data_IF_496889246794
#
_entry.id   IF_496889246794
#
_cell.length_a   1.000
_cell.length_b   1.000
_cell.length_c   1.000
_cell.angle_alpha   90.00
_cell.angle_beta   90.00
_cell.angle_gamma   90.00
#
_symmetry.space_group_name_H-M   'P 1'
#
loop_
_entity.id
_entity.type
_entity.pdbx_description
1 polymer ?
#
# COMPACT_ATOMS: atom_id res chain seq x y z
N UNK A 1 -10.54 -4.92 14.68
CA UNK A 1 -9.00 -4.68 14.65
C UNK A 1 -8.82 -3.66 13.63
N UNK A 2 -7.72 -2.95 13.45
CA UNK A 2 -7.79 -1.67 12.33
C UNK A 2 -7.70 -2.37 10.96
N UNK A 3 -7.67 -3.45 10.35
CA UNK A 3 -7.57 -4.44 9.61
C UNK A 3 -9.19 -4.45 9.07
N UNK A 4 -9.99 -4.14 9.67
CA UNK A 4 -11.66 -4.18 9.46
C UNK A 4 -12.42 -2.89 9.55
N UNK A 5 -11.47 -1.74 9.89
CA UNK A 5 -11.93 -0.53 10.09
C UNK A 5 -12.75 -0.08 8.98
N UNK A 6 -13.62 0.49 8.72
CA UNK A 6 -14.48 0.80 7.16
C UNK A 6 -14.29 -0.22 5.99
N UNK A 7 -13.77 -1.28 5.94
CA UNK A 7 -14.32 -2.38 5.21
C UNK A 7 -14.94 -3.34 5.32
N UNK A 8 -15.60 -3.90 4.40
CA UNK A 8 -16.93 -4.95 4.36
C UNK A 8 -15.69 -6.24 5.10
N UNK A 9 -16.35 -6.55 6.08
CA UNK A 9 -15.57 -7.90 6.81
C UNK A 9 -15.64 -9.51 5.86
N UNK A 10 -16.58 -9.38 4.79
CA UNK A 10 -16.39 -10.20 3.83
C UNK A 10 -15.34 -10.41 3.34
N UNK A 11 -14.50 -9.19 2.83
CA UNK A 11 -13.42 -9.17 2.38
C UNK A 11 -12.17 -9.80 3.17
N UNK A 12 -12.34 -9.42 4.29
CA UNK A 12 -11.24 -10.03 5.17
C UNK A 12 -11.04 -11.80 5.45
N UNK A 13 -12.68 -11.57 5.93
CA UNK A 13 -12.83 -13.34 5.92
C UNK A 13 -12.36 -14.44 4.92
N UNK A 14 -12.91 -13.86 3.31
CA UNK A 14 -12.08 -14.10 2.21
C UNK A 14 -10.72 -14.50 2.34
N UNK A 15 -9.98 -13.36 2.46
CA UNK A 15 -8.76 -13.27 2.15
C UNK A 15 -8.11 -14.32 3.66
N UNK A 16 -8.66 -14.56 4.73
CA UNK A 16 -8.23 -15.19 5.91
C UNK A 16 -8.59 -16.63 5.57
N UNK A 17 -9.77 -16.84 5.40
CA UNK A 17 -10.01 -18.18 4.31
C UNK A 17 -8.97 -19.30 3.45
N UNK A 18 -8.76 -17.97 2.07
CA UNK A 18 -7.81 -18.42 1.26
C UNK A 18 -6.41 -18.77 1.80
N UNK A 19 -5.61 -17.83 2.86
CA UNK A 19 -4.94 -18.68 3.41
C UNK A 19 -4.79 -19.47 4.64
N UNK A 20 -5.91 -19.70 5.04
CA UNK A 20 -5.69 -21.07 5.87
C UNK A 20 -5.80 -22.10 4.64
N UNK A 21 -6.59 -22.20 3.53
CA UNK A 21 -6.46 -23.22 2.97
C UNK A 21 -5.24 -23.79 1.62
N UNK A 22 -4.20 -22.56 1.55
CA UNK A 22 -3.11 -22.39 1.69
C UNK A 22 -2.14 -23.41 2.98
N UNK A 23 -2.35 -22.90 3.93
CA UNK A 23 -1.65 -23.57 5.11
C UNK A 23 -2.29 -24.67 5.74
N UNK A 24 -3.09 -25.40 5.27
CA UNK A 24 -3.43 -26.59 4.77
C UNK A 24 -3.09 -27.43 3.52
N UNK A 25 -3.13 -27.23 2.67
CA UNK A 25 -2.27 -27.55 1.49
C UNK A 25 -3.52 -27.28 0.40
N UNK A 26 -4.46 -26.76 0.74
CA UNK A 26 -5.70 -26.64 -0.06
C UNK A 26 -5.02 -25.69 -1.45
N UNK A 27 -5.67 -25.90 -2.66
CA UNK A 27 -5.68 -25.00 -4.03
C UNK A 27 -6.84 -24.60 -4.03
N UNK A 28 -7.29 -23.64 -3.74
CA UNK A 28 -8.56 -22.54 -3.85
C UNK A 28 -8.08 -21.43 -4.65
N UNK A 29 -9.00 -21.22 -5.34
CA UNK A 29 -8.75 -20.49 -7.18
C UNK A 29 -9.44 -19.05 -5.92
N UNK A 30 -8.86 -17.98 -6.41
CA UNK A 30 -9.37 -16.26 -5.65
C UNK A 30 -10.51 -15.90 -6.32
N UNK A 31 -10.50 -16.52 -7.81
CA UNK A 31 -11.57 -15.66 -9.06
C UNK A 31 -13.00 -16.81 -7.98
N UNK A 32 -13.03 -17.84 -8.11
CA UNK A 32 -13.98 -18.53 -7.59
C UNK A 32 -14.68 -18.44 -6.09
N UNK A 33 -13.73 -18.34 -5.17
CA UNK A 33 -13.99 -17.45 -4.34
C UNK A 33 -14.38 -16.21 -4.23
N UNK A 34 -14.16 -15.38 -5.05
CA UNK A 34 -14.52 -13.86 -5.42
C UNK A 34 -16.21 -14.03 -6.21
N UNK A 35 -16.09 -14.86 -7.26
CA UNK A 35 -17.57 -14.90 -8.07
C UNK A 35 -18.57 -15.46 -6.87
N UNK A 36 -18.41 -16.34 -6.08
CA UNK A 36 -19.15 -17.31 -5.04
C UNK A 36 -19.98 -15.97 -4.33
N UNK A 37 -19.15 -14.89 -3.82
CA UNK A 37 -19.34 -13.73 -2.79
C UNK A 37 -19.67 -12.75 -3.27
N UNK A 38 -19.39 -12.30 -4.63
CA UNK A 38 -19.61 -11.36 -5.14
C UNK A 38 -18.60 -10.36 -4.84
N UNK A 39 -17.38 -10.79 -4.73
CA UNK A 39 -16.57 -9.74 -4.40
C UNK A 39 -15.49 -9.74 -5.37
N UNK A 40 -15.10 -8.44 -6.13
CA UNK A 40 -14.06 -8.07 -6.62
C UNK A 40 -12.52 -9.02 -6.24
N UNK A 41 -11.87 -10.11 -6.99
CA UNK A 41 -10.55 -10.69 -6.73
C UNK A 41 -9.33 -9.79 -6.31
N UNK A 42 -9.31 -8.69 -6.57
CA UNK A 42 -8.31 -8.05 -6.67
C UNK A 42 -8.57 -7.31 -5.02
N UNK A 43 -9.90 -6.83 -4.55
CA UNK A 43 -10.00 -6.46 -3.47
C UNK A 43 -9.44 -7.47 -2.33
N UNK A 44 -9.44 -8.91 -2.60
CA UNK A 44 -8.75 -10.72 -1.67
C UNK A 44 -7.62 -10.40 -1.97
N UNK A 45 -7.18 -10.36 -2.98
CA UNK A 45 -5.41 -10.21 -3.21
C UNK A 45 -4.52 -9.29 -2.04
N UNK A 46 -5.73 -7.66 -2.24
CA UNK A 46 -4.67 -6.84 -1.39
C UNK A 46 -5.22 -7.39 -0.19
N UNK A 47 -5.83 -7.84 0.65
CA UNK A 47 -6.48 -8.23 1.93
C UNK A 47 -5.30 -9.38 2.27
N UNK A 48 -4.92 -10.09 1.22
CA UNK A 48 -4.24 -11.35 1.27
C UNK A 48 -2.77 -10.64 1.71
N UNK A 49 -2.83 -9.49 0.92
CA UNK A 49 -1.14 -8.87 0.88
C UNK A 49 -0.76 -8.20 2.62
N UNK A 50 -1.87 -7.38 2.87
CA UNK A 50 -2.24 -6.74 4.30
C UNK A 50 -1.79 -7.91 5.38
N UNK A 51 -2.80 -9.13 5.53
CA UNK A 51 -2.51 -10.21 6.48
C UNK A 51 -1.50 -10.69 6.42
N UNK A 52 -0.61 -10.89 5.35
CA UNK A 52 0.37 -11.46 5.21
C UNK A 52 1.73 -10.60 5.91
N UNK A 53 1.46 -9.28 5.57
CA UNK A 53 2.63 -8.25 6.06
C UNK A 53 2.55 -8.13 7.27
N UNK A 54 1.17 -8.52 8.16
CA UNK A 54 0.74 -8.02 9.26
C UNK A 54 1.46 -9.45 10.21
N UNK A 55 1.06 -10.80 9.49
CA UNK A 55 1.51 -12.14 10.23
C UNK A 55 3.33 -12.05 9.86
N UNK A 56 3.82 -11.23 8.76
CA UNK A 56 5.58 -11.02 9.11
C UNK A 56 5.63 -10.70 10.36
N UNK A 57 5.18 -9.30 10.82
CA UNK A 57 5.75 -8.52 11.41
C UNK A 57 5.24 -8.83 13.11
N UNK A 58 4.49 -10.20 13.12
CA UNK A 58 4.16 -10.01 14.21
C UNK A 58 4.82 -11.58 14.81
N UNK A 59 5.32 -12.84 13.72
CA UNK A 59 5.95 -13.88 13.68
C UNK A 59 8.30 -13.49 13.97
N UNK A 60 8.08 -12.12 13.63
CA UNK A 60 9.65 -11.25 13.86
C UNK A 60 9.81 -11.40 15.26
N UNK A 61 8.69 -11.59 16.25
CA UNK A 61 8.66 -11.87 17.51
C UNK A 61 9.14 -12.99 17.94
N UNK A 62 9.19 -14.09 17.49
CA UNK A 62 9.45 -15.52 17.81
C UNK A 62 10.82 -15.05 17.56
N UNK A 63 11.74 -16.52 18.06
CA UNK A 63 13.54 -16.49 18.05
C UNK A 63 13.86 -17.03 16.40
N UNK A 64 12.86 -17.79 15.77
CA UNK A 64 13.50 -17.76 14.62
C UNK A 64 12.11 -17.39 13.37
N UNK A 65 11.71 -15.80 14.05
CA UNK A 65 11.01 -15.46 13.06
C UNK A 65 11.71 -14.24 11.64
N UNK A 66 12.90 -14.44 12.01
CA UNK A 66 13.88 -13.65 10.78
C UNK A 66 13.87 -14.78 9.45
N UNK A 67 13.34 -16.37 9.86
CA UNK A 67 12.84 -16.82 8.42
C UNK A 67 11.66 -16.85 7.85
N UNK A 68 10.61 -15.99 8.22
CA UNK A 68 9.86 -15.85 7.80
C UNK A 68 9.58 -14.56 6.68
N UNK A 69 9.06 -14.61 5.47
CA UNK A 69 8.73 -13.79 4.65
C UNK A 69 7.03 -13.69 3.99
N UNK A 70 6.96 -12.82 3.18
CA UNK A 70 5.57 -12.87 2.43
C UNK A 70 5.28 -14.00 1.78
N UNK A 71 6.61 -14.27 1.20
CA UNK A 71 6.36 -15.24 0.67
C UNK A 71 6.09 -16.91 1.11
N UNK A 72 6.65 -17.93 2.27
CA UNK A 72 6.33 -18.78 3.06
C UNK A 72 5.56 -18.26 4.35
N UNK A 73 5.29 -17.32 4.48
CA UNK A 73 4.38 -16.83 6.06
C UNK A 73 3.37 -17.85 6.16
N UNK A 74 2.40 -18.32 5.21
CA UNK A 74 1.71 -19.14 4.51
C UNK A 74 1.83 -20.77 5.45
N UNK A 75 2.84 -21.20 5.66
CA UNK A 75 3.57 -22.53 5.97
C UNK A 75 3.65 -22.03 7.50
N UNK A 76 4.03 -20.97 8.19
CA UNK A 76 4.19 -20.72 9.57
C UNK A 76 2.60 -19.99 10.21
N UNK A 77 1.63 -20.17 9.53
CA UNK A 77 0.15 -19.77 9.81
C UNK A 77 0.02 -20.41 11.18
N UNK A 78 -0.09 -21.51 11.47
CA UNK A 78 0.17 -22.75 12.55
C UNK A 78 0.62 -22.04 13.37
N UNK A 79 1.64 -21.91 13.71
CA UNK A 79 2.70 -21.28 14.68
C UNK A 79 1.98 -20.23 14.94
N UNK A 80 1.43 -18.70 14.16
CA UNK A 80 0.78 -17.90 14.63
C UNK A 80 -0.30 -17.77 15.53
N UNK A 81 -1.36 -18.79 15.38
CA UNK A 81 -2.33 -19.49 16.07
C UNK A 81 -1.67 -20.02 17.43
N UNK A 82 -0.73 -20.97 17.01
CA UNK A 82 -0.22 -21.30 18.56
C UNK A 82 0.62 -20.64 19.27
N UNK A 83 1.36 -20.01 18.91
CA UNK A 83 1.46 -18.71 19.95
C UNK A 83 0.90 -17.29 20.18
N UNK A 84 -1.08 -17.08 19.38
CA UNK A 84 -1.40 -16.00 19.81
C UNK A 84 -1.41 -15.62 21.05
N UNK A 85 -1.04 -16.23 21.99
CA UNK A 85 -1.17 -15.44 23.57
C UNK A 85 -0.07 -14.77 23.89
N UNK A 86 1.17 -15.46 23.14
CA UNK A 86 2.50 -14.62 23.34
C UNK A 86 2.51 -13.35 22.33
N UNK A 87 1.85 -13.48 21.30
CA UNK A 87 2.13 -12.62 20.66
C UNK A 87 0.86 -11.62 20.30
N UNK A 88 -0.22 -11.61 20.98
CA UNK A 88 -1.33 -10.78 21.78
C UNK A 88 -1.16 -9.22 22.34
N UNK A 89 -0.18 -9.57 22.98
CA UNK A 89 0.04 -8.12 23.62
C UNK A 89 1.29 -7.40 22.51
N UNK A 90 1.97 -7.61 21.71
CA UNK A 90 2.57 -7.14 20.85
C UNK A 90 2.21 -6.57 19.91
N UNK A 91 0.94 -7.59 19.20
CA UNK A 91 -0.07 -6.34 18.28
C UNK A 91 -0.36 -5.26 18.09
N UNK A 92 -0.50 -4.42 19.44
CA UNK A 92 -1.09 -2.65 19.97
C UNK A 92 0.56 -1.77 19.59
N UNK A 93 1.66 -2.69 20.10
CA UNK A 93 3.03 -1.74 19.60
C UNK A 93 2.82 -1.61 18.48
N UNK A 94 2.95 -3.46 17.41
CA UNK A 94 3.56 -2.62 16.40
C UNK A 94 2.66 -1.96 15.53
N UNK A 95 1.13 -1.83 15.86
CA UNK A 95 0.18 -1.00 14.91
C UNK A 95 0.67 0.40 15.44
N UNK A 96 1.17 1.02 16.78
CA UNK A 96 1.56 2.21 17.00
C UNK A 96 2.85 2.62 16.18
N UNK A 97 4.05 1.52 15.93
CA UNK A 97 5.06 1.48 15.16
C UNK A 97 4.80 2.07 13.61
N UNK A 98 3.68 0.95 13.15
CA UNK A 98 3.45 1.51 11.84
C UNK A 98 3.15 2.68 11.79
N UNK A 99 2.09 3.55 12.63
CA UNK A 99 1.25 4.54 12.54
C UNK A 99 2.52 6.08 12.33
N UNK A 100 3.81 5.52 13.28
CA UNK A 100 4.35 6.63 13.50
C UNK A 100 5.19 6.58 12.12
N UNK A 101 5.67 5.14 11.72
CA UNK A 101 6.40 5.47 10.27
C UNK A 101 5.33 5.90 9.16
N UNK A 102 4.00 5.82 9.12
CA UNK A 102 3.21 6.39 8.12
C UNK A 102 3.11 7.96 8.22
N UNK A 103 3.66 8.68 9.36
CA UNK A 103 3.27 10.27 9.76
C UNK A 103 4.98 10.78 9.90
N UNK A 104 5.96 10.34 9.83
CA UNK A 104 7.10 10.41 9.21
C UNK A 104 7.31 10.48 8.09
N UNK A 105 7.02 9.42 6.92
CA UNK A 105 6.72 9.42 5.65
C UNK A 105 6.03 9.93 4.87
N UNK A 106 5.04 11.17 5.38
CA UNK A 106 4.45 12.18 4.99
C UNK A 106 4.28 13.55 5.54
N UNK A 107 5.80 14.01 6.21
CA UNK A 107 6.57 15.25 7.03
C UNK A 107 7.49 14.71 5.96
N UNK A 108 8.20 14.08 5.30
CA UNK A 108 9.34 13.86 4.33
C UNK A 108 8.72 13.98 2.72
N UNK A 109 7.49 14.00 2.63
CA UNK A 109 7.01 13.75 0.90
C UNK A 109 6.64 15.54 0.83
N UNK A 110 6.05 15.79 1.62
CA UNK A 110 5.43 16.97 1.79
C UNK A 110 6.57 18.24 1.65
N UNK A 111 7.71 17.89 2.76
CA UNK A 111 8.77 18.79 2.55
C UNK A 111 9.48 19.20 1.10
N UNK A 112 9.21 17.61 0.25
CA UNK A 112 10.32 17.57 -1.12
C UNK A 112 9.55 18.52 -1.97
N UNK A 113 7.77 18.25 -1.13
CA UNK A 113 7.12 19.37 -2.30
C UNK A 113 6.89 20.46 -2.31
N UNK A 114 7.40 20.97 -0.95
CA UNK A 114 7.61 22.26 -0.49
C UNK A 114 8.58 23.22 -1.17
N UNK A 115 9.86 22.11 -1.20
CA UNK A 115 11.18 22.61 -2.04
C UNK A 115 10.65 22.97 -3.45
N UNK A 116 10.39 21.98 -4.30
CA UNK A 116 9.60 22.10 -5.52
C UNK A 116 8.80 23.92 -6.34
N UNK A 117 8.53 24.12 -5.08
CA UNK A 117 7.38 25.29 -5.53
C UNK A 117 8.08 26.80 -5.08
N UNK A 118 9.22 26.64 -5.10
CA UNK A 118 10.24 27.40 -4.56
C UNK A 118 11.61 28.07 -5.92
N UNK A 119 11.54 27.26 -6.90
CA UNK A 119 11.97 27.21 -8.40
C UNK A 119 11.26 27.93 -9.13
N UNK A 120 11.54 29.14 -9.74
CA UNK A 120 11.11 30.00 -10.96
C UNK A 120 11.02 31.24 -10.65
N UNK A 121 12.07 32.78 -10.83
CA UNK A 121 12.28 33.57 -11.03
C UNK A 121 11.45 33.87 -12.73
N UNK A 122 10.21 34.49 -12.61
CA UNK A 122 10.02 34.95 -14.06
C UNK A 122 10.54 35.86 -14.59
N UNK A 123 11.44 36.20 -15.67
CA UNK A 123 11.88 36.80 -16.53
C UNK A 123 11.09 36.97 -17.91
N UNK A 124 10.53 37.32 -17.75
CA UNK A 124 9.60 37.94 -19.08
C UNK A 124 9.14 39.32 -19.28
N UNK A 125 10.34 39.79 -20.13
CA UNK A 125 10.84 40.95 -20.24
C UNK A 125 10.54 41.61 -21.95
N UNK A 126 9.68 41.59 -22.24
CA UNK A 126 9.40 41.89 -23.90
C UNK A 126 9.37 43.45 -23.62
N UNK A 127 10.28 44.31 -24.39
CA UNK A 127 10.41 45.45 -24.75
C UNK A 127 9.95 45.47 -26.23
N UNK A 128 8.87 46.57 -26.69
CA UNK A 128 7.90 46.88 -27.90
C UNK A 128 8.95 48.00 -28.10
N UNK A 129 9.45 48.26 -29.66
CA UNK A 129 9.60 49.70 -30.24
C UNK A 129 9.80 49.24 -31.59
N UNK A 130 8.58 50.24 -31.97
CA UNK A 130 8.17 50.36 -33.57
C UNK A 130 9.15 51.10 -34.56
N UNK A 131 9.45 50.57 -35.44
CA UNK A 131 9.66 51.76 -36.95
C UNK A 131 8.80 50.78 -38.33
N UNK A 132 8.03 50.85 -39.15
CA UNK A 132 7.56 51.83 -39.80
C UNK A 132 8.43 52.02 -40.90
N UNK A 133 7.35 52.38 -42.35
CA UNK A 133 7.24 52.51 -43.77
C UNK A 133 7.66 51.26 -44.24
N UNK A 134 7.14 51.16 -45.66
CA UNK A 134 5.96 52.00 -46.75
C UNK A 134 6.14 50.73 -47.83
N UNK A 135 4.97 50.71 -48.48
CA UNK A 135 4.36 50.01 -49.91
C UNK A 135 5.02 50.21 -51.06
N UNK A 136 4.87 48.99 -51.90
CA UNK A 136 4.06 49.40 -53.50
C UNK A 136 4.52 48.28 -54.05
N UNK A 137 3.47 47.95 -54.77
CA UNK A 137 2.95 47.34 -56.43
C UNK A 137 3.93 45.95 -56.89
N UNK A 138 3.06 45.78 -57.40
CA UNK A 138 3.50 44.86 -58.88
C UNK A 138 2.63 43.43 -58.85
N UNK A 139 1.52 43.65 -59.98
CA UNK A 139 1.63 42.91 -60.60
C UNK A 139 2.27 41.86 -61.85
N UNK A 140 1.35 40.40 -61.78
CA UNK A 140 0.99 39.58 -63.33
C UNK A 140 0.85 37.97 -63.00
#
# INVERSE_FOLDING_TARGET
>A
GWLSTGRMWSFLVSAAFLLAARAYHYSVDVEDVARMLGINASTIEVRIREIKTLLVSLLRFLPWGHMVSTKNVHVYLLFAVDFFEILEPVAPMLRRQQLEMEASGQDAESSLAKRRRVTMPDESGTDVLSDSAAPLAGDS
#
